data_IF_949238659007
#
_entry.id   IF_949238659007
#
_cell.length_a   1.000
_cell.length_b   1.000
_cell.length_c   1.000
_cell.angle_alpha   90.00
_cell.angle_beta   90.00
_cell.angle_gamma   90.00
#
_symmetry.space_group_name_H-M   'P 1'
#
loop_
_entity.id
_entity.type
_entity.pdbx_description
1 polymer ?
#
# COMPACT_ATOMS: atom_id res chain seq x y z
N UNK A 1 -9.87 17.54 4.44
CA UNK A 1 -8.97 17.70 3.28
C UNK A 1 -8.47 16.80 3.19
N UNK A 2 -8.26 15.85 2.56
CA UNK A 2 -7.70 14.32 2.49
C UNK A 2 -6.50 14.50 1.73
N UNK A 3 -5.65 13.63 2.13
CA UNK A 3 -4.01 14.00 1.87
C UNK A 3 -3.95 12.81 0.75
N UNK A 4 -3.32 13.32 -0.43
CA UNK A 4 -3.16 12.01 -1.24
C UNK A 4 -2.06 11.84 -1.42
N UNK A 5 -1.63 10.13 -1.22
CA UNK A 5 -0.43 10.01 -1.45
C UNK A 5 -0.40 8.95 -2.74
N UNK A 6 0.69 8.82 -3.29
CA UNK A 6 1.28 7.92 -3.98
C UNK A 6 2.07 6.65 -3.61
N UNK A 7 1.52 5.60 -4.14
CA UNK A 7 1.49 3.74 -3.19
C UNK A 7 1.70 3.35 -4.58
N UNK A 8 3.25 2.61 -4.66
CA UNK A 8 3.57 1.43 -5.46
C UNK A 8 4.01 0.33 -4.84
N UNK A 9 3.69 -0.98 -4.41
CA UNK A 9 3.63 -2.20 -3.89
C UNK A 9 3.86 -3.41 -4.96
N UNK A 10 4.26 -4.22 -4.41
CA UNK A 10 4.16 -5.50 -5.47
C UNK A 10 3.85 -6.93 -4.80
N UNK A 11 2.62 -7.36 -5.22
CA UNK A 11 1.89 -8.70 -4.49
C UNK A 11 3.31 -9.48 -4.75
N UNK A 12 3.27 -10.79 -3.59
CA UNK A 12 4.30 -11.67 -3.62
C UNK A 12 3.89 -12.89 -3.19
N UNK A 13 4.17 -14.18 -3.79
CA UNK A 13 3.58 -15.37 -3.12
C UNK A 13 2.73 -15.99 -3.70
N UNK A 14 1.85 -16.27 -2.78
CA UNK A 14 0.46 -17.31 -3.97
C UNK A 14 -0.07 -15.95 -4.63
N UNK A 15 -0.29 -14.89 -3.81
CA UNK A 15 -1.31 -13.82 -4.42
C UNK A 15 -0.41 -13.25 -5.90
N UNK A 16 0.40 -13.71 -5.92
CA UNK A 16 1.33 -13.54 -6.99
C UNK A 16 0.92 -14.11 -8.78
N UNK A 17 -0.02 -15.36 -8.45
CA UNK A 17 0.00 -15.78 -9.31
C UNK A 17 1.04 -16.89 -10.27
N UNK A 18 2.05 -16.45 -9.71
CA UNK A 18 3.83 -17.12 -10.42
C UNK A 18 4.30 -16.18 -11.05
N UNK A 19 3.91 -14.70 -10.98
CA UNK A 19 4.37 -13.39 -11.57
C UNK A 19 4.25 -12.01 -10.48
N UNK A 20 5.66 -11.51 -10.06
CA UNK A 20 5.31 -11.05 -9.01
C UNK A 20 4.83 -9.64 -9.57
N UNK A 21 3.49 -9.20 -9.07
CA UNK A 21 1.83 -8.15 -9.82
C UNK A 21 2.64 -6.90 -9.27
N UNK A 22 2.94 -5.90 -9.76
CA UNK A 22 2.93 -4.35 -9.62
C UNK A 22 2.12 -3.77 -9.63
N UNK A 23 1.71 -3.11 -8.66
CA UNK A 23 0.77 -2.07 -8.32
C UNK A 23 0.97 -0.77 -8.14
N UNK A 24 0.59 0.12 -8.99
CA UNK A 24 0.68 1.20 -8.57
C UNK A 24 -0.50 2.37 -8.30
N UNK A 25 -0.60 3.41 -7.65
CA UNK A 25 -1.75 3.96 -7.55
C UNK A 25 -1.68 4.95 -6.13
N UNK A 26 -2.82 6.03 -6.36
CA UNK A 26 -3.12 6.94 -5.44
C UNK A 26 -3.95 6.37 -4.41
N UNK A 27 -3.82 6.63 -3.08
CA UNK A 27 -4.98 6.91 -2.24
C UNK A 27 -5.12 8.02 -1.50
N UNK A 28 -6.01 8.28 -1.17
CA UNK A 28 -6.21 9.54 -0.55
C UNK A 28 -6.70 8.89 0.89
N UNK A 29 -6.26 9.54 2.48
CA UNK A 29 -5.93 9.25 3.23
C UNK A 29 -6.89 10.30 4.10
N UNK A 30 -7.82 10.25 4.35
CA UNK A 30 -9.24 10.88 5.12
C UNK A 30 -8.61 11.59 6.32
N UNK A 31 -7.61 11.27 6.88
CA UNK A 31 -7.37 10.89 8.64
C UNK A 31 -5.98 12.40 8.43
N UNK A 32 -6.27 13.05 9.31
CA UNK A 32 -5.26 14.43 9.77
C UNK A 32 -4.34 13.69 10.58
N UNK A 33 -4.04 12.80 10.20
CA UNK A 33 -2.99 12.24 10.99
C UNK A 33 -1.48 12.73 10.61
N UNK A 34 -1.29 13.66 11.52
CA UNK A 34 -0.02 13.72 11.25
C UNK A 34 1.66 12.85 11.85
N UNK A 35 0.79 11.29 12.59
CA UNK A 35 1.60 10.55 12.49
C UNK A 35 1.76 9.83 10.78
N UNK A 36 3.08 9.83 10.82
CA UNK A 36 4.08 8.88 9.50
C UNK A 36 3.68 7.40 10.03
N UNK A 37 2.38 7.12 9.21
CA UNK A 37 2.51 6.32 8.72
C UNK A 37 3.68 5.03 8.48
N UNK A 38 3.49 4.18 9.37
CA UNK A 38 4.65 2.99 8.84
C UNK A 38 4.54 1.78 7.88
N UNK A 39 5.64 1.80 7.30
CA UNK A 39 5.48 0.97 6.06
C UNK A 39 4.25 -0.49 6.48
N UNK A 40 4.89 -1.20 7.63
CA UNK A 40 3.61 -2.13 7.64
C UNK A 40 2.43 -1.84 7.65
N UNK A 41 1.48 -0.47 8.86
CA UNK A 41 0.76 -0.35 8.31
C UNK A 41 0.16 -0.09 7.03
N UNK A 42 0.75 0.38 5.98
CA UNK A 42 -0.02 0.64 4.37
C UNK A 42 0.54 -0.12 4.33
N UNK A 43 1.37 -1.64 4.01
CA UNK A 43 1.07 -2.53 3.74
C UNK A 43 -0.08 -3.80 4.26
N UNK A 44 -0.43 -3.61 5.27
CA UNK A 44 -1.54 -4.14 6.09
C UNK A 44 -2.96 -3.52 5.74
N UNK A 45 -2.96 -2.18 4.64
CA UNK A 45 -3.87 -1.50 4.38
C UNK A 45 -4.42 -2.00 3.15
N UNK A 46 -3.60 -2.07 2.52
CA UNK A 46 -3.07 -2.60 0.81
C UNK A 46 -3.59 -3.89 0.86
N UNK A 47 -3.19 -4.83 1.51
CA UNK A 47 -3.24 -6.01 2.03
C UNK A 47 -5.03 -6.56 2.10
N UNK A 48 -5.18 -5.73 2.56
CA UNK A 48 -6.87 -6.09 3.28
C UNK A 48 -8.03 -5.20 2.26
N UNK A 49 -6.98 -4.40 1.05
CA UNK A 49 -8.29 -4.08 0.39
C UNK A 49 -8.04 -4.88 -1.06
N UNK A 50 -6.73 -6.01 -0.99
CA UNK A 50 -6.91 -7.06 -1.38
C UNK A 50 -7.16 -8.64 -1.63
N UNK A 51 -7.73 -8.53 0.00
CA UNK A 51 -8.18 -9.79 0.36
C UNK A 51 -6.97 -10.88 0.56
N UNK A 52 -5.91 -10.11 0.59
CA UNK A 52 -4.26 -10.84 1.05
C UNK A 52 -4.21 -10.48 2.74
N UNK A 53 -2.93 -11.04 2.73
CA UNK A 53 -1.77 -11.23 4.35
C UNK A 53 -1.01 -10.14 4.45
N UNK A 54 -0.89 -9.50 5.35
CA UNK A 54 0.45 -8.59 5.13
C UNK A 54 1.68 -8.92 4.73
N UNK A 55 2.28 -10.00 4.42
CA UNK A 55 2.85 -10.60 4.41
C UNK A 55 2.95 -11.21 2.64
N UNK A 56 2.42 -11.35 2.09
CA UNK A 56 2.05 -10.91 0.81
C UNK A 56 2.24 -9.60 0.15
N UNK A 57 2.44 -8.87 0.59
CA UNK A 57 2.35 -7.34 0.45
C UNK A 57 3.68 -6.84 0.62
N UNK A 58 4.12 -5.95 -0.38
CA UNK A 58 5.42 -5.42 -0.15
C UNK A 58 5.53 -4.12 -0.55
N UNK A 59 5.70 -3.20 0.46
CA UNK A 59 5.60 -1.32 0.03
C UNK A 59 7.20 -1.06 -0.71
N UNK A 60 6.78 -1.02 -2.07
CA UNK A 60 8.10 -0.65 -2.46
C UNK A 60 8.36 1.28 -2.69
N UNK A 61 6.91 1.85 -2.68
CA UNK A 61 6.95 3.47 -2.64
C UNK A 61 5.76 4.12 -2.15
N UNK A 62 6.22 4.81 -1.09
CA UNK A 62 5.11 5.48 -0.31
C UNK A 62 5.79 6.99 -0.42
N UNK A 63 5.06 7.73 -1.16
CA UNK A 63 5.21 9.19 -1.37
C UNK A 63 3.82 10.04 -1.46
N UNK A 64 4.33 11.08 -0.11
CA UNK A 64 2.96 11.91 -0.16
C UNK A 64 2.94 12.77 -1.90
N UNK A 65 1.59 13.05 -2.30
CA UNK A 65 1.23 13.74 -3.27
C UNK A 65 1.02 15.34 -2.56
N UNK A 66 2.00 16.20 -2.80
CA UNK A 66 1.41 17.47 -2.69
C UNK A 66 0.30 18.15 -3.31
#
# INVERSE_FOLDING_TARGET
MGVKYYTHFVLTGEAAAGSDQEFSGVVEVNQATDQRYETKEIEALLARNFDLRSSDVRLINWARLQ
#
